data_IF_817038464474
#
_entry.id   IF_817038464474
#
_cell.length_a   1.000
_cell.length_b   1.000
_cell.length_c   1.000
_cell.angle_alpha   90.00
_cell.angle_beta   90.00
_cell.angle_gamma   90.00
#
_symmetry.space_group_name_H-M   'P 1'
#
loop_
_entity.id
_entity.type
_entity.pdbx_description
1 polymer ?
#
# COMPACT_ATOMS: atom_id res chain seq x y z
N UNK A 1 3.92 -7.28 -26.61
CA UNK A 1 3.32 -6.82 -25.97
C UNK A 1 3.16 -7.33 -24.64
N UNK A 2 2.84 -5.61 -22.97
CA UNK A 2 2.98 -6.09 -22.26
C UNK A 2 1.82 -7.04 -21.70
N UNK A 3 1.88 -7.80 -20.37
CA UNK A 3 1.23 -8.53 -20.11
C UNK A 3 -0.07 -7.27 -19.77
N UNK A 4 -1.32 -8.43 -19.91
CA UNK A 4 -2.34 -7.72 -19.78
C UNK A 4 -2.79 -7.46 -17.89
N UNK A 5 -3.15 -6.16 -17.68
CA UNK A 5 -3.73 -6.06 -15.98
C UNK A 5 -5.13 -5.83 -16.01
N UNK A 6 -5.75 -6.52 -15.29
CA UNK A 6 -7.50 -6.69 -15.05
C UNK A 6 -7.27 -5.74 -13.27
N UNK A 7 -7.91 -4.77 -13.29
CA UNK A 7 -7.70 -4.12 -12.25
C UNK A 7 -9.56 -3.69 -11.53
N UNK A 8 -9.65 -4.17 -10.31
CA UNK A 8 -11.04 -4.33 -9.56
C UNK A 8 -11.04 -3.53 -8.60
N UNK A 9 -11.91 -2.63 -8.79
CA UNK A 9 -12.31 -1.46 -7.88
C UNK A 9 -13.61 -2.06 -6.38
N UNK A 10 -13.07 -2.28 -5.45
CA UNK A 10 -14.31 -2.46 -4.48
C UNK A 10 -14.52 -1.15 -3.89
N UNK A 11 -15.96 -0.48 -4.33
CA UNK A 11 -16.52 0.16 -3.68
C UNK A 11 -17.41 0.00 -2.61
N UNK A 12 -16.80 0.84 -1.65
CA UNK A 12 -17.92 1.07 -0.16
C UNK A 12 -19.12 1.63 -0.27
N UNK A 13 -20.31 1.30 -0.50
CA UNK A 13 -21.96 1.73 -1.20
C UNK A 13 -22.22 2.02 0.64
N UNK A 14 -21.48 1.54 1.76
CA UNK A 14 -22.46 1.07 2.83
C UNK A 14 -22.71 2.42 3.71
N UNK A 15 -24.15 2.52 4.32
CA UNK A 15 -24.32 3.46 4.83
C UNK A 15 -23.79 4.18 5.95
N UNK A 16 -22.30 4.03 6.12
CA UNK A 16 -21.46 4.82 6.51
C UNK A 16 -20.87 6.01 5.84
N UNK A 17 -21.11 5.55 4.71
CA UNK A 17 -20.33 6.56 3.58
C UNK A 17 -21.44 7.53 3.56
N UNK A 18 -20.45 9.32 3.63
CA UNK A 18 -22.16 9.99 3.47
C UNK A 18 -22.38 9.97 1.62
N UNK A 19 -23.03 10.60 1.12
CA UNK A 19 -23.36 10.61 -0.74
C UNK A 19 -22.61 11.33 -1.62
N UNK A 20 -22.12 12.39 -0.83
CA UNK A 20 -20.91 13.33 -1.20
C UNK A 20 -19.68 12.73 -1.28
N UNK A 21 -19.08 11.94 -0.43
CA UNK A 21 -18.29 10.80 -0.14
C UNK A 21 -17.86 9.94 -1.27
N UNK A 22 -19.31 9.22 -1.55
CA UNK A 22 -19.65 8.20 -2.59
C UNK A 22 -19.73 8.78 -3.57
N UNK A 23 -20.19 9.76 -3.73
CA UNK A 23 -19.58 11.05 -5.22
C UNK A 23 -18.54 11.21 -5.44
N UNK A 24 -17.43 11.34 -4.54
CA UNK A 24 -16.05 11.50 -4.83
C UNK A 24 -14.93 10.12 -4.55
N UNK A 25 -16.32 8.95 -4.34
CA UNK A 25 -15.17 7.94 -4.50
C UNK A 25 -15.78 7.19 -5.87
N UNK A 26 -16.63 7.72 -6.60
CA UNK A 26 -17.09 7.54 -7.87
C UNK A 26 -16.19 8.20 -8.78
N UNK A 27 -16.30 9.17 -8.28
CA UNK A 27 -15.19 10.53 -9.27
C UNK A 27 -14.05 9.87 -9.57
N UNK A 28 -13.20 9.16 -8.32
CA UNK A 28 -11.96 9.15 -8.02
C UNK A 28 -11.49 7.49 -9.34
N UNK A 29 -12.94 6.68 -9.17
CA UNK A 29 -12.57 5.40 -10.08
C UNK A 29 -12.87 5.91 -11.44
N UNK A 30 -13.69 6.76 -12.07
CA UNK A 30 -13.99 7.34 -13.43
C UNK A 30 -12.77 7.77 -13.58
N UNK A 31 -12.12 8.51 -13.17
CA UNK A 31 -10.45 9.83 -13.50
C UNK A 31 -9.38 8.61 -13.34
N UNK A 32 -9.65 7.80 -12.91
CA UNK A 32 -8.09 6.83 -12.81
C UNK A 32 -8.70 5.72 -14.26
N UNK A 33 -9.94 5.17 -13.90
CA UNK A 33 -10.01 4.21 -15.21
C UNK A 33 -9.69 5.33 -16.71
N UNK A 34 -10.14 6.47 -16.81
CA UNK A 34 -10.33 7.16 -18.46
C UNK A 34 -8.50 7.51 -18.49
N UNK A 35 -7.91 7.96 -17.24
CA UNK A 35 -6.37 7.75 -17.36
C UNK A 35 -5.70 6.71 -17.66
N UNK A 36 -6.21 5.82 -17.22
CA UNK A 36 -5.50 4.39 -17.68
C UNK A 36 -5.84 3.52 -19.00
N UNK A 37 -6.79 3.73 -19.71
CA UNK A 37 -7.42 3.56 -21.13
C UNK A 37 -6.66 4.19 -21.90
N UNK A 38 -6.49 5.71 -21.57
CA UNK A 38 -5.35 6.28 -22.20
C UNK A 38 -4.13 5.94 -22.29
N UNK A 39 -3.43 5.39 -21.67
CA UNK A 39 -2.10 4.61 -21.16
C UNK A 39 -2.22 3.54 -21.84
N UNK A 40 -2.85 2.64 -21.91
CA UNK A 40 -3.03 0.64 -20.86
C UNK A 40 -4.18 0.27 -21.87
N UNK A 41 -3.64 -0.06 -23.24
CA UNK A 41 -4.62 -0.63 -24.37
C UNK A 41 -5.02 -2.08 -24.02
N UNK A 42 -4.64 -2.75 -23.25
CA UNK A 42 -4.83 -4.16 -22.15
C UNK A 42 -5.33 -3.88 -21.15
N UNK A 43 -5.51 -2.94 -20.04
CA UNK A 43 -6.32 -3.22 -19.33
C UNK A 43 -7.75 -3.49 -18.96
N UNK A 44 -8.58 -3.74 -18.17
CA UNK A 44 -9.80 -4.40 -17.76
C UNK A 44 -9.96 -4.23 -16.52
N UNK A 45 -11.31 -3.32 -16.11
CA UNK A 45 -11.68 -2.93 -15.30
C UNK A 45 -13.14 -3.48 -15.00
N UNK A 46 -12.85 -3.88 -13.34
CA UNK A 46 -14.24 -3.94 -12.98
C UNK A 46 -14.60 -3.61 -11.78
N UNK A 47 -15.49 -3.13 -11.69
CA UNK A 47 -16.56 -1.96 -9.86
C UNK A 47 -17.42 -3.58 -9.04
N UNK A 48 -16.83 -3.54 -8.03
CA UNK A 48 -17.52 -4.43 -7.06
C UNK A 48 -17.72 -3.02 -6.13
N UNK A 49 -19.16 -3.09 -5.76
CA UNK A 49 -19.93 -2.19 -4.81
C UNK A 49 -20.34 -3.04 -3.81
N UNK A 50 -20.20 -2.63 -2.20
CA UNK A 50 -21.06 -2.93 -1.44
C UNK A 50 -21.32 -2.71 -0.31
N UNK A 51 -22.80 -2.83 0.38
CA UNK A 51 -23.25 -2.62 1.35
C UNK A 51 -23.95 -3.68 2.43
N UNK A 52 -24.98 -3.39 2.74
CA UNK A 52 -26.09 -4.91 3.05
C UNK A 52 -26.36 -6.02 1.96
N UNK A 53 -25.44 -5.89 0.55
CA UNK A 53 -25.23 -7.11 -0.58
C UNK A 53 -23.82 -6.96 -1.28
N UNK A 54 -23.41 -7.21 -1.74
CA UNK A 54 -22.07 -7.10 -2.78
C UNK A 54 -22.97 -7.43 -4.12
N UNK A 55 -22.24 -6.13 -4.76
CA UNK A 55 -22.93 -6.34 -6.47
C UNK A 55 -21.60 -5.96 -7.35
N UNK A 56 -21.43 -6.64 -8.22
CA UNK A 56 -20.85 -6.43 -9.47
C UNK A 56 -21.36 -5.08 -10.42
N UNK A 57 -21.16 -4.35 -10.46
CA UNK A 57 -21.31 -2.57 -11.06
C UNK A 57 -20.96 -2.87 -12.65
N UNK A 58 -19.83 -3.17 -12.48
CA UNK A 58 -19.17 -3.37 -13.63
C UNK A 58 -17.98 -4.83 -13.92
N UNK A 59 -18.67 -5.12 -15.09
CA UNK A 59 -17.53 -7.00 -15.49
C UNK A 59 -15.88 -5.93 -16.43
N UNK A 60 -15.15 -6.87 -16.03
CA UNK A 60 -13.67 -7.49 -16.78
C UNK A 60 -14.39 -7.37 -18.58
N UNK A 61 -15.44 -7.92 -18.58
CA UNK A 61 -16.10 -8.43 -20.22
C UNK A 61 -16.30 -7.04 -21.09
N UNK A 62 -16.85 -5.87 -19.87
CA UNK A 62 -17.45 -5.02 -20.64
C UNK A 62 -16.48 -4.19 -21.12
N UNK A 63 -14.97 -4.59 -22.07
CA UNK A 63 -14.39 -3.70 -22.53
C UNK A 63 -14.35 -2.59 -23.79
N UNK A 64 -15.65 -2.94 -24.48
CA UNK A 64 -15.55 -2.80 -26.08
C UNK A 64 -16.33 -1.27 -26.11
N UNK A 65 -16.53 -0.66 -25.23
CA UNK A 65 -17.35 0.65 -24.78
C UNK A 65 -16.78 1.64 -23.30
N UNK A 66 -15.68 2.15 -23.93
CA UNK A 66 -14.56 3.34 -22.56
C UNK A 66 -15.55 3.74 -22.23
N UNK A 67 -16.83 4.76 -23.36
CA UNK A 67 -17.48 5.79 -22.31
C UNK A 67 -18.71 5.36 -21.94
N UNK A 68 -19.12 4.08 -22.51
CA UNK A 68 -20.25 3.68 -21.73
C UNK A 68 -20.01 2.86 -20.60
N UNK A 69 -18.74 2.66 -20.28
CA UNK A 69 -18.35 1.86 -18.74
C UNK A 69 -18.06 3.29 -18.07
N UNK A 70 -17.08 4.29 -18.52
CA UNK A 70 -17.62 5.29 -18.09
C UNK A 70 -18.98 6.20 -17.22
N UNK A 71 -19.51 6.29 -17.94
CA UNK A 71 -21.43 6.56 -17.89
C UNK A 71 -21.82 5.39 -16.46
N UNK A 72 -21.44 4.56 -16.91
CA UNK A 72 -22.22 3.35 -15.46
C UNK A 72 -21.66 3.39 -14.62
N UNK A 73 -20.11 4.13 -14.81
CA UNK A 73 -19.43 3.97 -13.21
C UNK A 73 -20.10 5.44 -12.78
N UNK A 74 -20.09 6.50 -12.90
CA UNK A 74 -21.18 7.85 -12.54
C UNK A 74 -22.76 7.91 -12.17
N UNK A 75 -23.57 6.44 -12.78
CA UNK A 75 -24.62 5.88 -12.63
C UNK A 75 -24.83 5.03 -11.30
N UNK A 76 -23.39 4.66 -10.71
CA UNK A 76 -23.81 3.55 -9.78
C UNK A 76 -24.46 4.55 -8.18
N UNK A 77 -25.55 3.02 -8.26
CA UNK A 77 -26.56 4.26 -7.07
C UNK A 77 -25.71 3.36 -5.58
N UNK A 78 -26.12 4.05 -4.45
CA UNK A 78 -25.21 3.93 -3.19
C UNK A 78 -26.13 2.31 -2.88
N UNK A 79 -25.90 1.17 -2.52
CA UNK A 79 -26.70 -0.09 -1.52
C UNK A 79 -27.41 0.89 -0.43
N UNK A 80 -26.32 1.49 0.24
CA UNK A 80 -26.65 1.43 2.01
C UNK A 80 -25.91 0.11 2.76
N UNK A 81 -26.59 0.38 4.40
CA UNK A 81 -26.52 -0.81 5.18
C UNK A 81 -25.19 -0.58 5.61
N UNK A 82 -24.89 -2.45 5.51
CA UNK A 82 -23.66 -2.64 6.73
C UNK A 82 -22.36 -2.62 6.04
N UNK A 83 -21.40 -2.78 6.04
CA UNK A 83 -19.68 -2.84 5.43
C UNK A 83 -18.93 -3.63 5.75
N UNK A 84 -19.35 -4.67 4.58
CA UNK A 84 -18.77 -6.42 4.24
C UNK A 84 -17.76 -6.31 3.87
N UNK A 85 -16.88 -5.31 4.09
CA UNK A 85 -15.44 -5.49 3.06
C UNK A 85 -14.58 -6.88 2.39
N UNK A 86 -14.70 -7.99 3.49
CA UNK A 86 -13.94 -9.12 3.50
C UNK A 86 -14.59 -9.69 2.29
N UNK A 87 -16.46 -9.73 2.66
CA UNK A 87 -17.02 -10.22 1.65
C UNK A 87 -17.00 -9.79 0.39
N UNK A 88 -16.68 -8.48 0.15
CA UNK A 88 -16.61 -8.07 -0.89
C UNK A 88 -15.75 -8.27 -1.90
N UNK A 89 -13.98 -8.16 -1.19
CA UNK A 89 -13.12 -8.72 -1.74
C UNK A 89 -13.01 -10.29 -1.61
N UNK A 90 -13.79 -11.48 -1.17
CA UNK A 90 -13.71 -12.54 -2.01
C UNK A 90 -14.51 -12.68 -3.30
N UNK A 91 -15.21 -11.82 -3.29
CA UNK A 91 -16.39 -11.69 -4.37
C UNK A 91 -15.65 -11.32 -5.57
N UNK A 92 -14.71 -10.33 -5.43
CA UNK A 92 -13.96 -10.27 -6.17
C UNK A 92 -12.82 -11.43 -6.78
N UNK A 93 -12.23 -12.38 -6.05
CA UNK A 93 -11.45 -13.70 -6.01
C UNK A 93 -12.34 -14.23 -6.51
N UNK A 94 -13.44 -14.72 -6.08
CA UNK A 94 -14.53 -15.53 -6.65
C UNK A 94 -15.59 -15.89 -7.99
N UNK A 95 -16.07 -14.54 -8.26
CA UNK A 95 -16.64 -13.75 -9.14
C UNK A 95 -16.43 -13.08 -10.37
N UNK A 96 -15.04 -12.15 -10.09
CA UNK A 96 -14.56 -11.42 -11.34
C UNK A 96 -13.22 -11.89 -11.21
N UNK A 97 -12.59 -12.25 -10.82
CA UNK A 97 -11.28 -12.99 -11.50
C UNK A 97 -11.39 -14.14 -11.45
N UNK A 98 -12.07 -15.03 -12.59
CA UNK A 98 -11.91 -16.13 -12.70
C UNK A 98 -12.69 -15.47 -14.19
N UNK A 99 -11.50 -17.03 -14.51
CA UNK A 99 -12.09 -17.43 -16.49
C UNK A 99 -13.30 -17.16 -16.97
N UNK A 100 -14.43 -17.39 -16.38
CA UNK A 100 -15.45 -17.43 -16.78
C UNK A 100 -16.17 -15.91 -17.11
N UNK A 101 -15.63 -15.16 -16.22
CA UNK A 101 -15.64 -13.92 -16.22
C UNK A 101 -15.06 -12.90 -16.86
N UNK A 102 -13.95 -13.55 -17.89
CA UNK A 102 -12.84 -12.89 -18.85
C UNK A 102 -11.88 -12.59 -18.22
N UNK A 103 -11.64 -13.41 -16.61
CA UNK A 103 -10.15 -12.87 -15.94
C UNK A 103 -9.48 -14.17 -16.86
N UNK A 104 -7.71 -13.50 -17.21
CA UNK A 104 -6.54 -14.66 -17.62
C UNK A 104 -5.73 -14.70 -16.37
N UNK A 105 -5.49 -16.23 -16.72
CA UNK A 105 -4.42 -16.55 -15.61
C UNK A 105 -3.04 -15.81 -15.65
N UNK A 106 -2.34 -15.31 -16.54
CA UNK A 106 -1.19 -14.58 -16.90
C UNK A 106 -1.35 -13.19 -16.61
N UNK A 107 -2.82 -12.68 -16.26
CA UNK A 107 -2.80 -11.20 -16.11
C UNK A 107 -2.19 -10.79 -14.53
N UNK A 108 -2.31 -9.36 -14.80
CA UNK A 108 -1.73 -8.64 -13.39
C UNK A 108 -2.68 -8.25 -12.66
N UNK A 109 -2.81 -9.07 -12.15
CA UNK A 109 -4.11 -8.53 -11.22
C UNK A 109 -4.16 -7.57 -10.02
N UNK A 110 -5.26 -6.37 -9.81
CA UNK A 110 -5.03 -5.66 -8.82
C UNK A 110 -6.23 -5.34 -8.12
N UNK A 111 -6.85 -5.15 -6.66
CA UNK A 111 -7.72 -4.41 -6.34
C UNK A 111 -7.20 -3.35 -4.98
N UNK A 112 -8.25 -2.46 -5.97
CA UNK A 112 -8.55 -0.95 -5.41
C UNK A 112 -9.13 -1.10 -4.63
N UNK A 113 -9.27 -0.69 -2.69
CA UNK A 113 -10.84 -0.69 -2.34
C UNK A 113 -10.81 0.59 -1.72
N UNK A 114 -12.02 1.19 -1.85
CA UNK A 114 -11.99 2.81 -1.59
C UNK A 114 -12.98 2.70 -0.22
N UNK A 115 -13.02 2.88 0.58
CA UNK A 115 -13.65 2.74 2.37
C UNK A 115 -13.36 3.52 3.40
N UNK A 116 -14.51 3.45 4.11
CA UNK A 116 -13.93 4.40 5.52
C UNK A 116 -13.62 3.85 6.39
N UNK A 117 -13.14 2.62 6.12
CA UNK A 117 -12.14 1.61 7.12
C UNK A 117 -13.35 1.04 7.96
N UNK A 118 -14.39 0.96 8.17
CA UNK A 118 -15.52 -0.05 8.81
C UNK A 118 -15.87 -1.15 8.53
N UNK A 119 -15.95 -2.42 9.41
CA UNK A 119 -16.40 -3.10 9.07
C UNK A 119 -17.22 -3.89 10.35
N UNK A 120 -18.97 -3.88 9.67
CA UNK A 120 -20.14 -3.63 10.06
C UNK A 120 -20.61 -4.76 9.85
N UNK A 121 -20.80 -6.30 10.64
CA UNK A 121 -21.59 -7.41 9.62
C UNK A 121 -21.63 -7.42 9.07
N UNK A 122 -20.06 -8.12 8.60
CA UNK A 122 -19.39 -8.90 7.55
C UNK A 122 -19.13 -10.08 8.04
N UNK A 123 -19.91 -11.09 7.58
CA UNK A 123 -19.75 -12.65 7.63
C UNK A 123 -18.42 -13.37 7.43
N UNK A 124 -17.36 -12.27 6.67
CA UNK A 124 -16.15 -13.40 6.40
C UNK A 124 -15.00 -12.25 7.32
N UNK A 125 -13.89 -13.40 7.56
CA UNK A 125 -13.10 -12.67 8.52
C UNK A 125 -11.97 -12.01 7.03
N UNK A 126 -11.42 -10.69 7.11
CA UNK A 126 -10.51 -10.01 6.71
C UNK A 126 -9.35 -10.47 6.10
N UNK A 127 -8.70 -11.08 7.60
CA UNK A 127 -7.41 -11.61 7.55
C UNK A 127 -7.51 -13.06 7.02
N UNK A 128 -8.56 -13.77 7.00
CA UNK A 128 -8.49 -14.97 6.03
C UNK A 128 -8.50 -15.11 4.51
N UNK A 129 -9.27 -14.25 4.28
CA UNK A 129 -9.39 -13.66 2.81
C UNK A 129 -7.96 -13.43 2.21
N UNK A 130 -7.68 -11.93 3.07
CA UNK A 130 -6.16 -11.65 2.18
C UNK A 130 -5.28 -12.01 2.42
N UNK A 131 -4.85 -13.80 3.36
CA UNK A 131 -3.96 -14.81 3.59
C UNK A 131 -4.28 -16.19 2.75
N UNK A 132 -5.70 -16.05 1.88
CA UNK A 132 -6.40 -17.00 0.69
C UNK A 132 -5.38 -17.34 -0.33
N UNK A 133 -5.39 -18.39 -0.77
CA UNK A 133 -4.04 -18.57 -1.97
C UNK A 133 -4.53 -17.97 -2.85
N UNK A 134 -5.58 -17.72 -3.70
CA UNK A 134 -6.86 -16.88 -4.51
C UNK A 134 -5.93 -15.36 -4.26
N UNK A 135 -5.37 -14.93 -3.28
CA UNK A 135 -4.82 -13.29 -3.41
C UNK A 135 -3.28 -13.53 -3.39
N UNK A 136 -2.46 -14.41 -3.37
CA UNK A 136 -0.91 -14.64 -3.63
C UNK A 136 -0.36 -13.68 -4.75
N UNK A 137 -1.29 -13.42 -5.46
CA UNK A 137 -0.75 -12.86 -7.11
C UNK A 137 -1.52 -11.92 -7.08
N UNK A 138 -2.49 -11.43 -6.41
CA UNK A 138 -3.09 -9.78 -6.85
C UNK A 138 -2.19 -8.42 -5.82
N UNK A 139 -2.04 -7.48 -6.54
CA UNK A 139 -1.33 -6.23 -6.27
C UNK A 139 -2.54 -5.29 -5.20
N UNK A 140 -2.41 -5.40 -4.30
CA UNK A 140 -3.99 -4.53 -2.78
C UNK A 140 -3.17 -3.19 -2.54
N UNK A 141 -4.50 -2.60 -2.92
CA UNK A 141 -4.56 -1.08 -2.52
C UNK A 141 -6.00 -0.70 -1.46
N UNK A 142 -5.50 -0.21 -0.45
CA UNK A 142 -6.53 0.82 -0.05
C UNK A 142 -6.69 1.99 0.28
N UNK A 143 -7.53 2.68 0.29
CA UNK A 143 -7.92 4.23 -0.41
C UNK A 143 -9.59 4.60 0.89
N UNK A 144 -8.98 5.55 1.62
CA UNK A 144 -10.12 5.55 2.68
C UNK A 144 -10.41 7.01 2.77
N UNK A 145 -11.31 7.48 2.84
CA UNK A 145 -11.78 8.46 2.96
C UNK A 145 -11.13 9.03 4.69
N UNK A 146 -10.78 10.60 5.13
CA UNK A 146 -10.56 10.73 6.01
C UNK A 146 -11.70 11.56 7.25
N UNK A 147 -12.95 10.92 7.06
CA UNK A 147 -13.89 11.40 7.87
C UNK A 147 -13.60 11.74 9.65
N UNK A 148 -14.28 12.77 10.13
CA UNK A 148 -13.91 12.73 11.62
C UNK A 148 -14.10 11.56 12.43
N UNK A 149 -12.72 11.25 12.78
CA UNK A 149 -13.02 9.67 13.44
C UNK A 149 -11.95 8.30 12.94
N UNK A 150 -11.70 8.56 11.64
CA UNK A 150 -10.52 7.81 10.81
C UNK A 150 -8.96 8.11 11.34
N UNK A 151 -8.46 7.50 12.59
CA UNK A 151 -6.89 7.69 13.19
C UNK A 151 -6.06 7.82 11.86
N UNK A 152 -5.98 7.45 10.77
CA UNK A 152 -5.22 7.88 9.61
C UNK A 152 -4.39 6.67 9.41
N UNK A 153 -3.34 7.20 8.50
CA UNK A 153 -2.16 6.12 7.99
C UNK A 153 -1.00 7.07 8.63
N UNK A 154 -0.27 6.51 8.91
CA UNK A 154 1.04 6.74 9.53
C UNK A 154 2.25 5.95 8.45
N UNK A 155 3.27 7.00 7.80
CA UNK A 155 4.34 6.11 7.21
C UNK A 155 5.58 6.67 7.43
N UNK A 156 6.72 5.45 8.35
CA UNK A 156 7.63 5.37 8.27
C UNK A 156 8.68 5.64 7.08
N UNK A 157 9.19 6.40 6.57
CA UNK A 157 10.47 6.01 5.93
C UNK A 157 11.64 5.86 6.26
N UNK A 158 12.02 4.80 5.93
CA UNK A 158 13.28 4.37 6.07
C UNK A 158 14.77 4.66 5.20
N UNK A 159 14.87 5.69 5.29
CA UNK A 159 16.07 6.18 3.96
C UNK A 159 17.52 6.04 4.66
N UNK A 160 18.20 5.06 3.70
CA UNK A 160 19.67 4.77 3.65
C UNK A 160 20.48 6.04 3.20
N UNK A 161 21.09 6.54 4.53
CA UNK A 161 21.99 7.70 4.11
C UNK A 161 23.44 7.43 3.84
N UNK A 162 23.69 6.09 4.16
CA UNK A 162 24.99 5.42 4.10
C UNK A 162 26.10 5.80 3.54
N UNK A 163 27.34 5.78 2.81
CA UNK A 163 28.13 5.90 1.98
C UNK A 163 28.40 4.97 0.82
N UNK A 164 27.13 3.73 0.96
CA UNK A 164 27.51 3.01 -0.47
C UNK A 164 26.44 3.21 -1.39
N UNK A 165 24.92 4.06 -0.94
CA UNK A 165 24.53 5.00 -1.74
C UNK A 165 25.09 5.93 -2.75
N UNK A 166 25.10 6.04 -3.97
CA UNK A 166 25.44 7.12 -5.14
C UNK A 166 24.64 8.23 -4.69
N UNK A 167 24.94 9.11 -4.44
CA UNK A 167 24.55 10.94 -3.93
C UNK A 167 23.39 10.77 -4.85
N UNK A 168 23.52 10.74 -6.52
CA UNK A 168 22.11 11.04 -7.01
C UNK A 168 20.76 9.74 -7.00
N UNK A 169 21.35 8.98 -6.30
CA UNK A 169 20.23 7.72 -6.09
C UNK A 169 19.62 8.15 -4.59
N UNK A 170 20.43 8.39 -4.00
CA UNK A 170 19.94 9.53 -2.87
C UNK A 170 19.20 10.39 -2.38
N UNK A 171 19.27 11.54 -3.68
CA UNK A 171 18.95 12.68 -4.33
C UNK A 171 17.14 12.26 -5.02
N UNK A 172 17.32 11.05 -5.55
CA UNK A 172 15.99 10.33 -6.16
C UNK A 172 14.87 9.85 -4.91
N UNK A 173 15.78 9.32 -3.57
CA UNK A 173 14.84 8.46 -2.71
C UNK A 173 14.16 9.85 -1.70
N UNK A 174 14.79 10.87 -2.05
CA UNK A 174 14.37 12.30 -1.22
C UNK A 174 13.08 12.75 -2.20
N UNK A 175 13.30 12.74 -3.48
CA UNK A 175 12.24 12.65 -4.68
C UNK A 175 11.12 12.05 -4.59
N UNK A 176 10.96 10.62 -4.15
CA UNK A 176 10.01 9.81 -3.84
C UNK A 176 9.20 10.26 -2.65
N UNK A 177 10.01 10.68 -1.30
CA UNK A 177 9.63 10.73 -0.27
C UNK A 177 8.37 11.94 -0.86
N UNK A 178 9.29 13.17 -1.10
CA UNK A 178 8.40 14.26 -1.42
C UNK A 178 7.60 14.05 -2.16
N UNK A 179 7.62 13.28 -2.76
CA UNK A 179 6.44 13.31 -3.77
C UNK A 179 4.90 12.42 -2.86
N UNK A 180 5.30 11.49 -2.28
CA UNK A 180 4.34 10.59 -1.52
C UNK A 180 4.00 11.62 0.12
N UNK A 181 4.81 12.13 0.54
CA UNK A 181 4.79 13.44 1.78
C UNK A 181 3.32 14.15 1.39
N UNK A 182 3.35 14.51 0.19
CA UNK A 182 1.95 15.69 0.08
C UNK A 182 0.55 15.30 0.54
N UNK A 183 0.01 14.05 0.53
CA UNK A 183 -1.15 13.20 0.66
C UNK A 183 -1.21 12.43 2.17
N UNK A 184 0.08 12.52 3.04
CA UNK A 184 -0.35 11.58 4.41
C UNK A 184 0.31 12.49 5.64
N UNK A 185 -0.01 11.53 6.65
CA UNK A 185 1.42 12.19 7.95
C UNK A 185 1.93 10.66 7.63
N UNK A 186 3.48 11.32 7.98
CA UNK A 186 5.04 10.71 7.67
C UNK A 186 5.62 11.25 8.69
N UNK A 187 6.84 10.40 8.91
CA UNK A 187 8.15 10.44 9.59
C UNK A 187 8.98 9.93 8.16
N UNK A 188 10.75 10.82 8.40
CA UNK A 188 11.72 9.98 7.78
C UNK A 188 12.74 9.80 9.08
N UNK A 189 12.93 8.47 9.23
CA UNK A 189 14.19 7.76 9.47
C UNK A 189 15.57 7.85 8.71
N UNK A 190 16.53 8.78 8.83
CA UNK A 190 17.61 8.23 7.84
C UNK A 190 18.79 7.80 8.78
N UNK A 191 19.30 6.90 8.15
CA UNK A 191 20.53 6.41 9.01
C UNK A 191 21.67 6.02 8.30
N UNK A 192 22.72 5.98 9.21
CA UNK A 192 24.06 5.86 8.72
C UNK A 192 24.99 5.14 9.72
N UNK A 193 25.79 5.68 10.31
CA UNK A 193 25.85 5.43 11.75
C UNK A 193 25.49 5.33 12.47
N UNK A 194 24.84 6.78 12.52
CA UNK A 194 23.77 7.64 13.18
C UNK A 194 22.19 7.62 12.57
N UNK A 195 21.52 7.85 13.59
CA UNK A 195 20.14 7.62 13.25
C UNK A 195 19.66 9.56 13.28
N UNK A 196 19.04 9.84 12.56
CA UNK A 196 18.51 11.12 11.74
C UNK A 196 17.11 11.19 12.09
N UNK A 197 15.82 11.88 12.69
CA UNK A 197 14.75 11.58 12.56
C UNK A 197 13.90 12.57 12.05
N UNK A 198 12.92 12.99 11.06
CA UNK A 198 11.80 13.52 11.23
C UNK A 198 10.58 13.21 12.06
N UNK A 199 10.72 13.74 12.66
CA UNK A 199 9.20 12.87 13.66
C UNK A 199 7.74 13.10 13.26
N UNK A 200 6.54 11.81 13.44
CA UNK A 200 5.37 12.45 12.54
C UNK A 200 5.11 13.61 13.31
N UNK A 201 5.63 14.19 14.61
CA UNK A 201 4.91 15.81 15.41
C UNK A 201 5.73 16.62 14.54
N UNK A 202 6.90 16.89 13.58
CA UNK A 202 6.66 18.01 12.51
C UNK A 202 6.19 18.24 11.37
N UNK A 203 5.42 17.12 11.51
CA UNK A 203 4.54 17.06 10.34
C UNK A 203 3.16 18.04 10.28
N UNK A 204 2.78 18.58 11.56
CA UNK A 204 1.62 19.65 11.12
C UNK A 204 1.84 20.74 10.16
N UNK A 205 2.88 20.92 9.89
CA UNK A 205 3.65 22.20 8.92
C UNK A 205 4.23 21.30 7.81
N UNK A 206 3.11 20.75 6.93
CA UNK A 206 3.71 19.92 5.81
C UNK A 206 4.77 20.91 4.95
N UNK A 207 4.51 21.97 4.48
CA UNK A 207 5.68 23.08 3.91
C UNK A 207 7.21 23.13 4.36
N UNK A 208 6.94 23.24 5.80
CA UNK A 208 8.44 22.59 6.78
C UNK A 208 9.03 21.70 6.69
N UNK A 209 8.37 20.39 6.80
CA UNK A 209 8.50 19.17 6.65
C UNK A 209 9.60 18.83 5.17
N UNK A 210 8.79 19.27 4.06
CA UNK A 210 9.33 19.18 2.86
C UNK A 210 10.25 19.90 2.60
N UNK A 211 10.14 20.97 3.36
CA UNK A 211 11.89 21.58 3.39
C UNK A 211 13.24 20.53 3.98
N UNK A 212 12.77 20.48 5.48
CA UNK A 212 13.22 19.53 6.38
C UNK A 212 13.84 18.70 5.29
N UNK A 213 13.22 17.79 4.75
CA UNK A 213 13.20 16.63 3.58
C UNK A 213 14.34 16.84 2.80
N UNK A 214 14.42 17.65 1.80
CA UNK A 214 14.87 18.07 0.87
C UNK A 214 16.71 18.58 1.02
N UNK A 215 16.32 19.02 2.38
CA UNK A 215 17.72 19.62 3.56
C UNK A 215 18.34 18.47 4.01
N UNK A 216 18.21 17.09 3.91
CA UNK A 216 18.77 16.07 4.77
C UNK A 216 19.83 15.68 3.47
N UNK A 217 21.13 15.75 4.38
CA UNK A 217 22.51 15.43 3.93
C UNK A 217 22.69 13.90 3.75
N UNK A 218 23.42 14.11 2.73
CA UNK A 218 23.53 12.30 3.06
C UNK A 218 24.80 12.04 4.27
N UNK A 219 24.82 10.91 5.11
CA UNK A 219 25.19 10.81 5.80
C UNK A 219 26.95 10.24 5.48
N UNK A 220 26.85 8.88 4.45
CA UNK A 220 27.57 8.71 4.33
C UNK A 220 28.77 7.56 5.12
N UNK A 221 28.50 7.40 6.03
CA UNK A 221 29.00 6.15 6.65
C UNK A 221 28.05 4.63 6.41
N UNK A 222 28.20 3.80 7.33
CA UNK A 222 27.99 2.43 7.58
C UNK A 222 26.38 2.06 6.96
N UNK A 223 25.92 1.28 6.67
CA UNK A 223 24.25 0.77 6.18
C UNK A 223 23.97 -0.46 7.48
N UNK A 224 23.19 0.75 8.88
CA UNK A 224 22.61 -0.06 9.59
C UNK A 224 20.75 -0.52 9.74
N UNK A 225 20.28 -1.37 8.38
CA UNK A 225 19.07 -0.86 8.20
C UNK A 225 17.89 -1.30 9.58
N UNK A 226 18.52 -2.69 9.75
CA UNK A 226 17.96 -3.52 10.94
C UNK A 226 17.36 -2.56 12.39
N UNK A 227 18.65 -1.86 12.61
CA UNK A 227 18.87 -0.68 13.78
C UNK A 227 17.96 0.65 13.13
N UNK A 228 17.63 0.92 11.92
CA UNK A 228 16.83 2.01 11.65
C UNK A 228 15.68 1.66 11.82
N UNK A 229 14.99 0.11 11.24
CA UNK A 229 13.89 -0.25 11.61
C UNK A 229 13.50 -0.30 12.63
N UNK A 230 14.31 -0.60 14.29
CA UNK A 230 13.74 -1.00 15.24
C UNK A 230 13.51 0.87 15.86
N UNK A 231 14.51 1.43 15.18
CA UNK A 231 14.37 2.56 15.97
C UNK A 231 12.68 3.21 15.64
N UNK A 232 12.05 2.80 14.39
CA UNK A 232 11.17 2.77 13.79
C UNK A 232 10.04 2.96 14.80
N UNK A 233 10.30 1.49 15.82
CA UNK A 233 9.25 0.96 16.56
C UNK A 233 9.64 1.14 17.72
N UNK A 234 10.71 1.90 18.37
CA UNK A 234 10.32 1.78 19.53
C UNK A 234 10.92 3.56 19.49
N UNK A 235 10.82 4.42 18.35
CA UNK A 235 10.68 6.11 18.80
C UNK A 235 9.71 6.92 17.74
N UNK A 236 9.36 6.52 16.73
CA UNK A 236 8.84 6.64 16.01
C UNK A 236 6.89 6.58 15.99
N UNK A 237 6.71 4.72 16.00
CA UNK A 237 5.25 4.64 15.98
C UNK A 237 5.25 4.70 18.16
N UNK A 238 5.40 5.43 18.37
CA UNK A 238 5.13 5.18 19.98
C UNK A 238 4.08 7.10 19.68
N UNK A 239 3.11 6.84 20.93
CA UNK A 239 2.23 7.84 21.36
C UNK A 239 2.98 9.09 21.87
N UNK A 240 4.09 9.19 22.82
CA UNK A 240 4.75 10.16 22.90
C UNK A 240 5.21 10.95 21.90
N UNK A 241 5.58 10.64 20.64
CA UNK A 241 6.24 11.04 19.39
C UNK A 241 4.84 10.95 17.99
N UNK A 242 3.73 11.16 19.05
CA UNK A 242 2.70 11.82 17.71
C UNK A 242 2.15 10.75 17.09
N UNK A 243 2.39 9.39 17.59
CA UNK A 243 1.65 7.64 16.79
C UNK A 243 0.29 7.92 17.32
N UNK A 244 -0.34 7.29 16.51
CA UNK A 244 -2.03 6.78 17.15
C UNK A 244 -1.97 5.58 17.32
N UNK A 245 -2.37 4.59 18.73
CA UNK A 245 -2.40 3.57 18.74
C UNK A 245 -3.35 2.69 17.32
N UNK A 246 -4.29 3.40 17.32
CA UNK A 246 -5.41 2.99 16.31
C UNK A 246 -5.07 3.41 14.71
N UNK A 247 -3.58 3.78 14.31
CA UNK A 247 -3.30 4.74 12.92
C UNK A 247 -3.06 3.10 12.45
N UNK A 248 -3.43 2.92 10.71
CA UNK A 248 -2.43 1.99 10.53
C UNK A 248 -0.80 2.35 10.38
N UNK A 249 -0.10 1.72 10.73
CA UNK A 249 1.46 2.09 10.29
C UNK A 249 1.99 1.11 9.11
N UNK A 250 2.93 1.92 8.37
CA UNK A 250 3.27 1.47 7.32
C UNK A 250 5.30 1.96 7.71
N UNK A 251 5.92 1.42 6.87
CA UNK A 251 7.20 1.63 6.67
C UNK A 251 7.72 0.70 5.23
N UNK A 252 8.10 1.75 4.55
CA UNK A 252 8.77 2.13 3.79
C UNK A 252 10.78 2.08 3.75
N UNK A 253 11.09 1.19 3.59
CA UNK A 253 12.48 0.50 3.51
C UNK A 253 12.89 1.54 1.90
N UNK A 254 14.19 2.42 1.99
CA UNK A 254 14.62 2.84 0.56
C UNK A 254 16.09 2.67 0.87
N UNK A 255 16.76 1.69 0.14
CA UNK A 255 18.28 1.21 0.67
C UNK A 255 18.70 0.48 -0.83
N UNK A 256 20.05 0.92 -0.82
CA UNK A 256 21.07 -0.01 -2.08
C UNK A 256 20.85 -1.64 -1.44
N UNK A 257 20.36 -1.75 -0.13
CA UNK A 257 20.36 -3.46 0.50
C UNK A 257 21.90 -3.98 1.16
N UNK A 258 22.81 -3.05 1.00
CA UNK A 258 23.72 -3.32 2.14
C UNK A 258 23.73 -3.68 3.26
N UNK A 259 24.86 -4.45 3.76
CA UNK A 259 24.05 -4.07 5.56
C UNK A 259 25.62 -4.59 5.92
N UNK A 260 26.25 -3.69 6.60
CA UNK A 260 27.58 -3.66 7.26
C UNK A 260 27.69 -3.16 8.83
N UNK A 261 27.55 -3.74 9.52
CA UNK A 261 27.94 -3.57 10.97
C UNK A 261 26.92 -2.88 11.82
N UNK A 262 25.54 -3.63 10.97
CA UNK A 262 24.10 -3.36 11.80
C UNK A 262 24.25 -4.12 13.24
N UNK A 263 24.41 -3.74 14.28
CA UNK A 263 24.38 -4.16 16.16
C UNK A 263 23.14 -5.03 15.79
N UNK A 264 21.76 -5.00 15.29
CA UNK A 264 20.33 -5.95 14.99
C UNK A 264 20.52 -6.40 13.90
N UNK A 265 20.15 -7.49 14.71
CA UNK A 265 19.52 -8.94 13.01
C UNK A 265 18.56 -8.43 12.67
N UNK A 266 18.02 -7.96 11.39
CA UNK A 266 17.06 -7.77 10.78
C UNK A 266 15.69 -8.76 10.86
N UNK A 267 16.20 -9.72 11.06
CA UNK A 267 15.29 -11.14 11.11
C UNK A 267 14.65 -11.12 12.70
N UNK A 268 15.38 -10.79 13.14
CA UNK A 268 15.34 -10.88 14.56
C UNK A 268 14.46 -9.01 14.60
N UNK A 269 14.36 -8.39 14.33
CA UNK A 269 13.50 -7.23 14.31
C UNK A 269 12.16 -6.91 13.20
N UNK A 270 12.35 -8.11 12.48
CA UNK A 270 11.12 -8.28 11.37
C UNK A 270 10.24 -9.78 12.02
N UNK A 271 10.91 -10.06 12.77
CA UNK A 271 10.23 -11.30 13.87
C UNK A 271 9.53 -10.37 15.00
N UNK A 272 9.59 -9.26 15.45
CA UNK A 272 9.32 -8.69 16.51
C UNK A 272 7.50 -8.63 16.85
N UNK A 273 7.37 -8.62 18.25
CA UNK A 273 5.80 -8.71 18.00
C UNK A 273 5.15 -6.93 17.74
N UNK A 274 6.44 -5.83 17.38
CA UNK A 274 5.81 -4.95 17.51
C UNK A 274 5.42 -4.87 16.09
N UNK A 275 6.29 -5.70 14.98
CA UNK A 275 6.06 -5.35 13.55
C UNK A 275 4.59 -6.23 13.55
N UNK A 276 4.35 -6.91 13.89
CA UNK A 276 2.87 -7.65 13.61
C UNK A 276 1.56 -6.91 12.98
N UNK A 277 1.84 -5.55 13.14
CA UNK A 277 0.36 -4.69 12.90
C UNK A 277 0.57 -3.71 11.72
N UNK A 278 2.05 -3.53 11.31
CA UNK A 278 2.86 -3.18 10.33
C UNK A 278 3.30 -3.45 9.04
N UNK A 279 2.43 -2.85 8.00
CA UNK A 279 2.80 -3.22 6.83
C UNK A 279 3.85 -2.80 5.86
N UNK A 280 4.66 -3.62 5.51
CA UNK A 280 6.26 -3.06 4.75
C UNK A 280 6.50 -2.94 3.79
N UNK A 281 7.26 -2.44 3.09
CA UNK A 281 7.68 -2.12 1.86
C UNK A 281 9.03 -2.12 1.81
N UNK A 282 9.65 -2.64 1.03
CA UNK A 282 11.03 -2.05 0.62
C UNK A 282 11.67 -2.06 -0.71
N UNK A 283 12.82 -0.60 -1.23
CA UNK A 283 12.86 -0.65 -2.60
C UNK A 283 14.10 -0.44 -2.71
N UNK A 284 14.51 -0.64 -3.74
CA UNK A 284 16.10 -0.43 -3.90
C UNK A 284 16.48 0.74 -4.55
N UNK A 285 18.01 1.13 -3.85
CA UNK A 285 17.91 2.57 -4.58
C UNK A 285 19.60 2.49 -5.01
N UNK A 286 19.86 1.95 -6.30
CA UNK A 286 20.65 1.86 -6.92
C UNK A 286 20.80 1.48 -8.35
N UNK A 287 21.49 1.08 -9.34
CA UNK A 287 21.06 0.51 -10.71
C UNK A 287 20.46 -1.06 -10.52
N UNK A 288 19.69 -1.31 -11.39
CA UNK A 288 19.28 -2.10 -11.90
C UNK A 288 19.83 -3.50 -11.73
N UNK A 289 21.22 -3.59 -11.47
CA UNK A 289 21.83 -4.60 -11.59
C UNK A 289 22.35 -5.11 -9.93
N UNK A 290 22.47 -4.53 -9.26
CA UNK A 290 22.30 -4.84 -7.55
C UNK A 290 21.26 -5.35 -7.28
N UNK A 291 20.16 -5.95 -7.88
CA UNK A 291 18.84 -6.04 -6.98
C UNK A 291 18.43 -7.90 -7.30
N UNK A 292 19.44 -8.44 -8.04
CA UNK A 292 19.75 -9.99 -7.89
C UNK A 292 20.91 -10.35 -6.81
N UNK A 293 21.05 -9.44 -6.29
CA UNK A 293 22.23 -10.10 -5.11
C UNK A 293 21.27 -10.18 -3.68
N UNK A 294 20.66 -9.59 -3.90
CA UNK A 294 19.50 -9.75 -2.67
C UNK A 294 18.29 -11.09 -2.95
N UNK A 295 18.53 -11.65 -4.04
CA UNK A 295 17.78 -12.89 -3.93
C UNK A 295 18.81 -13.33 -3.85
N UNK A 296 20.08 -13.81 -3.79
CA UNK A 296 21.38 -14.55 -3.68
C UNK A 296 21.93 -14.59 -2.66
N UNK A 297 21.39 -13.90 -1.00
CA UNK A 297 21.90 -14.64 0.19
C UNK A 297 21.04 -15.24 0.65
N UNK A 298 21.18 -16.22 0.30
CA UNK A 298 20.17 -17.83 0.94
C UNK A 298 19.74 -17.43 2.66
N UNK A 299 18.39 -16.89 2.24
CA UNK A 299 17.78 -17.61 3.13
C UNK A 299 16.12 -18.14 2.26
N UNK A 300 16.40 -19.06 2.56
CA UNK A 300 15.09 -19.76 2.05
C UNK A 300 14.20 -19.49 3.06
N UNK A 301 13.42 -19.07 2.78
CA UNK A 301 12.02 -18.50 3.29
C UNK A 301 10.94 -18.53 2.56
N UNK A 302 11.46 -18.42 1.43
CA UNK A 302 10.35 -19.03 0.37
C UNK A 302 10.50 -20.88 -0.07
N UNK A 303 9.88 -21.85 1.06
CA UNK A 303 9.51 -23.18 0.41
C UNK A 303 8.79 -23.04 1.85
N UNK A 304 7.46 -23.63 1.75
CA UNK A 304 6.38 -24.26 1.87
C UNK A 304 7.07 -24.82 3.22
N UNK A 305 6.56 -25.19 4.64
CA UNK A 305 5.85 -26.07 5.39
C UNK A 305 4.58 -26.40 5.40
N UNK A 306 4.12 -27.30 5.08
CA UNK A 306 3.23 -28.41 5.62
C UNK A 306 4.16 -29.13 6.94
N UNK A 307 3.22 -28.91 7.78
CA UNK A 307 3.33 -30.64 8.41
C UNK A 307 1.80 -30.55 9.24
N UNK A 308 1.71 -32.24 8.78
CA UNK A 308 0.64 -32.91 9.61
C UNK A 308 0.85 -33.27 10.64
N UNK A 309 0.47 -33.06 11.57
CA UNK A 309 -0.33 -34.63 12.18
C UNK A 309 -1.24 -34.25 13.28
#
# INVERSE_FOLDING_TARGET
MGPDKEIAFVLDGSGSIGPEDFESAKDFIYNVMKKLWERCVNCKFAIVQYGNIVRTELSLTEKNDAREALEKVKNIQQILSYTITASAINHVLEHVFVPEKGSREDSKKMIIVLTDRRIFLDPMNLTAVLNSPKMQNVVRFAIGNTTTGDPGTEIAFVLDGSGSTEPEDFEKAKDLISKVMKKCKFAVVQYGNIITELSLLENNDKKKALEKVKDIQQIKQHTITASAINHVLEHVFVAENGSREDSKKIIIVLTDGRIFLDPMNLTTVLNSPKMHNILRFATGIGPYENHRENSNNNDKSSEEYEDSE
#
